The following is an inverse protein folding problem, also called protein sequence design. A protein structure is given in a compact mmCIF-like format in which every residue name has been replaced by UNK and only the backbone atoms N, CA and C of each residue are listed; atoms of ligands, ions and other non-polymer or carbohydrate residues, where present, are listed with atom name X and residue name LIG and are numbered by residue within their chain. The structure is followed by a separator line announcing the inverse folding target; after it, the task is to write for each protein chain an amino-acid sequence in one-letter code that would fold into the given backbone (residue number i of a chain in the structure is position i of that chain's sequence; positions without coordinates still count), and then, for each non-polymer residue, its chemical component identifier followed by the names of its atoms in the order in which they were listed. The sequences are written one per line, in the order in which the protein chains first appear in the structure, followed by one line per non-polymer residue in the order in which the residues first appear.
data_IF_973253802842
#
_entry.id   IF_973253802842
#
_cell.length_a   1.000
_cell.length_b   1.000
_cell.length_c   1.000
_cell.angle_alpha   90.00
_cell.angle_beta   90.00
_cell.angle_gamma   90.00
#
_symmetry.space_group_name_H-M   'P 1'
#
loop_
_entity.id
_entity.type
_entity.pdbx_description
1 polymer ?
#
# COMPACT_ATOMS: atom_id res chain seq x y z
N UNK A 1 1.11 0.71 31.58
CA UNK A 1 1.88 1.75 30.84
C UNK A 1 1.15 1.96 29.25
N UNK A 2 0.73 2.95 28.93
CA UNK A 2 0.18 3.59 27.83
C UNK A 2 1.40 4.10 26.84
N UNK A 3 1.47 3.09 25.72
CA UNK A 3 3.26 3.78 25.17
C UNK A 3 2.01 4.73 24.77
N UNK A 4 3.51 6.39 24.80
CA UNK A 4 3.35 7.77 24.55
C UNK A 4 3.64 7.43 22.71
N UNK A 5 2.05 7.43 21.67
CA UNK A 5 2.50 7.56 20.78
C UNK A 5 2.43 9.08 19.99
N UNK A 6 2.82 9.93 21.21
CA UNK A 6 3.29 11.60 20.83
C UNK A 6 4.41 11.18 20.22
N UNK A 7 4.48 11.39 18.90
CA UNK A 7 5.20 11.65 18.32
C UNK A 7 5.51 10.35 16.57
N UNK A 8 4.62 10.40 16.64
CA UNK A 8 3.94 9.76 15.54
C UNK A 8 3.28 10.27 14.41
N UNK A 9 3.51 10.37 13.36
CA UNK A 9 2.44 10.55 12.28
C UNK A 9 1.75 9.36 11.91
N UNK A 10 0.10 9.17 11.84
CA UNK A 10 -0.53 8.49 10.90
C UNK A 10 -1.09 8.71 9.45
N UNK A 11 -0.50 8.48 8.41
CA UNK A 11 -0.62 8.86 7.32
C UNK A 11 -1.61 8.16 6.10
N UNK A 12 -2.62 8.57 5.99
CA UNK A 12 -3.38 7.41 5.22
C UNK A 12 -3.80 8.41 3.69
N UNK A 13 -3.11 7.25 2.47
CA UNK A 13 -3.76 7.78 1.10
C UNK A 13 -5.31 7.24 0.87
N UNK A 14 -5.73 8.26 0.34
CA UNK A 14 -7.43 7.90 -0.43
C UNK A 14 -6.96 6.95 -1.82
N UNK A 15 -5.83 6.65 -2.41
CA UNK A 15 -5.67 5.56 -2.99
C UNK A 15 -4.06 4.82 -3.01
N UNK A 16 -4.47 3.59 -3.15
CA UNK A 16 -3.14 3.25 -3.27
C UNK A 16 -3.26 1.67 -4.11
N UNK A 17 -1.93 1.64 -4.99
CA UNK A 17 -0.92 1.88 -4.32
C UNK A 17 -0.04 3.02 -4.64
N UNK A 18 0.19 3.77 -3.88
CA UNK A 18 0.58 5.34 -3.66
C UNK A 18 1.90 5.94 -3.11
N UNK A 19 2.66 7.04 -3.44
CA UNK A 19 4.00 7.14 -3.56
C UNK A 19 4.31 8.66 -3.07
N UNK A 20 4.49 9.45 -2.13
CA UNK A 20 4.59 10.86 -2.02
C UNK A 20 5.93 10.96 -0.90
N UNK A 21 6.08 12.47 -0.95
CA UNK A 21 7.36 12.46 0.14
C UNK A 21 8.80 11.32 0.38
N UNK A 22 9.26 10.80 -0.91
CA UNK A 22 9.93 9.28 -0.12
C UNK A 22 9.56 8.11 0.13
N UNK A 23 7.81 8.29 0.78
CA UNK A 23 7.19 7.56 1.24
C UNK A 23 6.62 6.64 0.51
N UNK A 24 6.45 5.17 0.73
CA UNK A 24 5.49 4.32 0.17
C UNK A 24 4.08 4.06 0.65
N UNK A 25 3.06 3.98 0.40
CA UNK A 25 1.61 4.02 1.03
C UNK A 25 1.05 2.14 0.85
N UNK A 26 1.13 1.55 1.83
CA UNK A 26 0.58 -0.30 1.61
C UNK A 26 -1.06 -0.09 1.40
N UNK A 27 -1.13 -1.07 0.62
CA UNK A 27 -2.46 -1.02 0.13
C UNK A 27 -3.46 -1.72 1.32
N UNK A 28 -4.35 -0.89 1.35
CA UNK A 28 -5.49 -0.54 2.64
C UNK A 28 -4.90 -0.79 3.94
N UNK A 29 -3.89 0.12 4.26
CA UNK A 29 -3.29 -0.04 5.61
C UNK A 29 -2.73 1.34 5.37
N UNK A 30 -2.88 1.96 6.59
CA UNK A 30 -2.46 3.73 7.00
C UNK A 30 -0.83 3.33 7.29
N UNK A 31 -0.35 4.18 6.89
CA UNK A 31 1.18 3.85 7.09
C UNK A 31 1.85 4.99 8.35
N UNK A 32 2.20 4.19 9.55
CA UNK A 32 3.22 5.01 10.39
C UNK A 32 4.43 5.43 10.56
N UNK A 33 4.66 6.70 11.10
CA UNK A 33 5.76 6.86 10.67
C UNK A 33 6.73 8.05 11.60
N UNK A 34 7.66 7.96 11.88
CA UNK A 34 7.80 8.70 13.24
C UNK A 34 8.11 10.57 12.56
N UNK A 35 7.50 11.47 13.33
CA UNK A 35 8.01 12.73 13.09
C UNK A 35 9.15 13.16 13.27
N UNK A 36 9.70 12.78 13.84
CA UNK A 36 11.11 13.42 13.54
C UNK A 36 12.00 12.43 12.79
N UNK A 37 11.74 11.90 12.01
CA UNK A 37 12.33 10.45 10.70
C UNK A 37 12.00 11.60 9.59
N UNK A 38 11.10 12.78 9.71
CA UNK A 38 10.84 13.65 8.27
C UNK A 38 12.01 14.66 8.28
N UNK A 39 11.88 15.48 7.01
CA UNK A 39 12.63 16.69 7.19
C UNK A 39 11.00 18.01 6.61
N UNK A 40 11.28 18.81 6.93
CA UNK A 40 10.21 20.18 6.78
C UNK A 40 9.98 19.65 5.08
N UNK A 41 10.70 19.63 4.23
CA UNK A 41 10.57 19.26 2.91
C UNK A 41 9.29 18.18 2.61
N UNK A 42 9.83 17.07 3.18
CA UNK A 42 8.62 15.89 3.14
C UNK A 42 7.65 16.46 3.88
N UNK A 43 6.84 16.86 4.83
CA UNK A 43 6.10 16.96 5.84
C UNK A 43 5.24 18.05 5.66
N UNK A 44 5.79 19.10 4.26
CA UNK A 44 5.17 20.13 3.61
C UNK A 44 4.42 19.57 2.41
N UNK A 45 5.06 18.27 1.82
CA UNK A 45 4.53 17.45 0.49
C UNK A 45 3.19 16.96 1.06
N UNK A 46 3.18 16.37 2.48
CA UNK A 46 2.43 15.76 2.41
C UNK A 46 1.44 16.04 2.87
N UNK A 47 1.50 17.45 3.66
CA UNK A 47 0.19 18.19 3.90
C UNK A 47 0.17 18.64 3.03
N UNK A 48 0.62 19.42 1.43
CA UNK A 48 0.08 19.79 0.68
C UNK A 48 -0.71 18.92 -0.40
N UNK A 49 -0.81 17.66 0.07
CA UNK A 49 -1.50 16.43 -1.01
C UNK A 49 -2.59 16.15 0.03
N UNK A 50 -4.14 16.42 -1.39
CA UNK A 50 -5.01 16.34 -1.06
C UNK A 50 -5.68 14.80 -0.90
N UNK A 51 -4.49 13.62 -1.51
CA UNK A 51 -4.85 12.49 -1.39
C UNK A 51 -4.34 11.98 -0.28
N UNK A 52 -3.51 12.62 0.67
CA UNK A 52 -3.13 12.05 2.36
C UNK A 52 -3.46 13.06 3.26
N UNK A 53 -4.04 11.81 4.34
CA UNK A 53 -4.55 12.46 5.74
C UNK A 53 -3.32 12.37 6.28
N UNK A 54 -2.95 13.36 7.07
CA UNK A 54 -1.93 13.58 8.13
C UNK A 54 -2.84 13.45 9.66
N UNK A 55 -2.56 12.57 10.62
CA UNK A 55 -3.03 12.35 11.80
C UNK A 55 -1.68 12.41 12.42
N UNK A 56 -1.54 13.15 13.56
CA UNK A 56 -0.79 12.94 14.85
C UNK A 56 -0.97 11.95 16.32
N UNK A 57 -0.05 11.36 16.39
CA UNK A 57 -0.49 10.74 18.03
C UNK A 57 -0.37 11.93 19.22
N UNK A 58 -1.66 10.99 19.56
CA UNK A 58 -1.63 11.50 20.71
C UNK A 58 -1.10 10.99 22.47
N UNK A 59 -1.06 11.44 23.37
CA UNK A 59 -0.90 11.35 24.73
C UNK A 59 -1.57 9.83 25.30
N UNK A 60 -2.62 9.72 24.74
CA UNK A 60 -3.92 8.75 25.42
C UNK A 60 -3.78 7.25 23.81
N UNK A 61 -3.14 7.58 23.04
CA UNK A 61 -2.77 6.19 22.20
C UNK A 61 -3.82 6.54 20.79
N UNK A 62 -4.28 7.80 20.54
CA UNK A 62 -5.29 8.27 19.79
C UNK A 62 -4.64 9.01 18.63
N UNK A 63 -5.28 9.39 17.31
CA UNK A 63 -4.37 9.70 15.98
C UNK A 63 -5.52 11.08 15.88
N UNK A 64 -5.41 12.05 15.96
CA UNK A 64 -6.20 13.23 15.56
C UNK A 64 -5.74 14.04 14.83
N UNK A 65 -6.72 14.59 13.90
CA UNK A 65 -6.22 15.31 12.57
C UNK A 65 -6.19 16.97 13.25
N UNK A 66 -4.67 17.29 13.21
CA UNK A 66 -4.73 18.65 13.97
C UNK A 66 -4.63 20.19 12.64
N UNK A 67 -5.62 20.95 13.19
CA UNK A 67 -5.69 21.78 12.50
C UNK A 67 -4.69 22.85 12.23
N UNK A 68 -3.22 23.34 13.15
CA UNK A 68 -2.84 24.00 13.06
C UNK A 68 -1.61 23.44 11.79
N UNK A 69 -1.48 21.79 12.05
CA UNK A 69 -0.58 21.64 11.08
C UNK A 69 -1.08 21.83 9.20
N UNK A 70 -0.95 22.33 8.82
CA UNK A 70 -1.38 22.56 7.50
C UNK A 70 -0.03 23.06 6.38
N UNK A 71 0.03 22.85 5.21
CA UNK A 71 0.74 23.43 4.50
C UNK A 71 0.99 24.60 4.09
N UNK A 72 0.19 25.88 4.58
CA UNK A 72 0.87 27.09 4.71
C UNK A 72 1.53 27.65 6.03
N UNK A 73 1.24 26.71 6.78
CA UNK A 73 2.51 26.58 7.89
C UNK A 73 4.28 26.97 7.10
N UNK A 74 4.64 28.28 7.76
CA UNK A 74 6.10 28.36 7.48
C UNK A 74 6.77 26.89 7.72
N UNK A 75 8.11 27.40 7.23
CA UNK A 75 9.53 26.40 7.75
C UNK A 75 10.00 25.79 9.33
N UNK A 76 9.74 27.48 9.60
CA UNK A 76 10.19 27.49 10.97
C UNK A 76 8.79 26.43 11.94
N UNK A 77 8.04 26.68 11.45
CA UNK A 77 6.77 26.71 12.23
C UNK A 77 7.00 25.08 12.03
N UNK A 78 7.02 24.09 10.69
CA UNK A 78 7.00 22.37 11.16
C UNK A 78 8.34 22.31 11.06
N UNK A 79 9.53 22.72 11.29
CA UNK A 79 11.12 22.33 12.29
C UNK A 79 10.46 22.44 13.85
N UNK A 80 10.26 23.57 14.64
CA UNK A 80 9.69 23.38 15.63
C UNK A 80 8.44 22.63 15.69
N UNK A 81 7.46 22.12 14.92
CA UNK A 81 6.61 21.14 15.10
C UNK A 81 7.66 19.67 15.56
N UNK A 82 8.43 19.50 14.21
CA UNK A 82 8.99 18.08 14.13
C UNK A 82 10.46 18.13 15.53
N UNK A 83 10.76 19.28 16.29
CA UNK A 83 11.90 19.21 17.29
C UNK A 83 11.35 19.14 18.56
N UNK A 84 9.78 19.80 18.66
CA UNK A 84 9.17 19.33 19.92
C UNK A 84 8.29 17.90 20.10
N UNK A 85 8.41 17.27 18.77
CA UNK A 85 8.36 15.85 18.75
C UNK A 85 9.17 14.87 19.76
N UNK A 86 8.69 14.09 20.24
CA UNK A 86 8.98 13.11 21.16
C UNK A 86 10.00 12.03 20.33
N UNK A 87 11.10 11.61 20.94
CA UNK A 87 11.41 10.46 20.33
C UNK A 87 10.74 8.99 20.40
N UNK A 88 10.34 8.75 19.67
CA UNK A 88 9.88 7.11 19.21
C UNK A 88 10.85 6.47 18.36
N UNK A 89 10.50 4.60 18.91
CA UNK A 89 11.29 3.95 17.94
C UNK A 89 9.63 3.32 17.23
N UNK A 90 9.39 3.60 15.93
CA UNK A 90 8.68 3.00 15.43
C UNK A 90 9.30 1.76 14.53
N UNK A 91 9.10 0.58 14.86
CA UNK A 91 9.80 -0.76 13.94
C UNK A 91 8.81 -0.14 12.24
N UNK A 92 9.97 0.13 11.52
CA UNK A 92 9.79 0.35 10.05
C UNK A 92 9.36 -1.08 9.30
N UNK A 93 7.93 -0.76 9.48
CA UNK A 93 7.18 -2.16 8.56
C UNK A 93 8.12 -1.62 7.30
N UNK A 94 9.10 -2.93 7.25
CA UNK A 94 9.94 -2.47 5.90
C UNK A 94 8.94 -2.15 4.56
N UNK A 95 9.50 -1.10 4.33
CA UNK A 95 8.77 -0.34 2.65
C UNK A 95 9.29 -1.63 1.93
N UNK A 96 8.01 -2.67 1.64
CA UNK A 96 7.96 -3.73 0.59
C UNK A 96 8.93 -3.27 -0.79
N UNK A 97 9.72 -3.59 -1.48
CA UNK A 97 10.31 -3.14 -2.83
C UNK A 97 8.96 -3.20 -3.42
N UNK A 98 8.05 -2.56 -4.27
CA UNK A 98 7.47 -2.42 -5.17
C UNK A 98 7.82 -1.67 -5.88
N UNK A 99 8.59 -1.27 -6.39
CA UNK A 99 9.40 -0.69 -7.42
C UNK A 99 8.42 -1.26 -8.99
N UNK A 100 8.36 -0.76 -10.07
CA UNK A 100 7.95 -1.16 -11.12
C UNK A 100 8.53 -2.07 -11.85
N UNK A 101 10.19 -2.65 -11.40
CA UNK A 101 10.68 -4.22 -12.08
C UNK A 101 9.69 -5.66 -11.12
N UNK A 102 9.10 -4.91 -9.44
CA UNK A 102 8.50 -5.81 -8.90
C UNK A 102 7.58 -6.21 -9.23
N UNK A 103 6.25 -5.24 -9.41
CA UNK A 103 5.36 -5.09 -9.98
C UNK A 103 5.32 -5.70 -11.40
N UNK A 104 6.53 -5.56 -12.24
CA UNK A 104 6.59 -6.57 -13.66
C UNK A 104 6.81 -8.00 -13.02
N UNK A 105 7.70 -7.93 -12.16
CA UNK A 105 7.87 -9.37 -12.29
C UNK A 105 6.75 -10.45 -11.65
N UNK A 106 5.75 -9.97 -10.83
CA UNK A 106 4.86 -10.03 -10.45
C UNK A 106 3.67 -9.88 -11.69
N UNK A 107 3.45 -9.55 -12.09
CA UNK A 107 2.20 -9.52 -13.73
C UNK A 107 2.93 -10.79 -14.20
N UNK A 108 4.33 -11.04 -14.29
CA UNK A 108 4.92 -12.10 -15.39
C UNK A 108 4.69 -13.18 -14.70
N UNK A 109 4.92 -13.24 -13.53
CA UNK A 109 4.68 -14.37 -12.66
C UNK A 109 3.08 -14.81 -13.13
N UNK A 110 2.10 -13.78 -12.58
CA UNK A 110 0.67 -14.39 -12.74
C UNK A 110 0.34 -14.60 -14.06
N UNK A 111 0.96 -14.19 -14.89
CA UNK A 111 0.62 -14.49 -17.04
C UNK A 111 1.20 -15.75 -17.16
N UNK A 112 2.04 -16.20 -16.50
CA UNK A 112 3.26 -17.49 -16.89
C UNK A 112 1.78 -18.70 -16.31
N UNK A 113 1.63 -18.34 -14.76
CA UNK A 113 0.64 -19.06 -14.36
C UNK A 113 -0.47 -19.30 -15.04
N UNK A 114 -1.67 -17.71 -15.41
CA UNK A 114 -2.43 -17.70 -16.38
C UNK A 114 -2.29 -18.74 -17.50
N UNK A 115 -1.24 -18.78 -18.46
CA UNK A 115 -1.01 -19.48 -19.54
C UNK A 115 -0.92 -20.89 -19.37
N UNK A 116 -0.21 -21.36 -18.45
CA UNK A 116 -0.64 -22.63 -18.23
C UNK A 116 -1.99 -23.15 -17.65
N UNK A 117 -2.67 -22.52 -17.22
CA UNK A 117 -4.05 -22.91 -16.74
C UNK A 117 -4.59 -22.77 -18.34
N UNK A 118 -4.73 -21.85 -18.89
CA UNK A 118 -5.23 -21.91 -19.95
C UNK A 118 -4.89 -22.65 -21.07
N UNK A 119 -3.52 -23.66 -21.31
CA UNK A 119 -3.34 -24.72 -22.10
C UNK A 119 -4.12 -26.09 -21.25
N UNK A 120 -3.93 -26.15 -19.65
CA UNK A 120 -4.37 -27.14 -19.82
C UNK A 120 -6.06 -27.25 -19.62
N UNK A 121 -6.59 -26.13 -19.71
CA UNK A 121 -8.28 -26.14 -19.74
C UNK A 121 -8.48 -26.34 -21.46
N UNK A 122 -7.92 -26.16 -22.32
CA UNK A 122 -7.76 -26.41 -23.59
C UNK A 122 -7.29 -28.17 -23.97
N UNK A 123 -6.24 -28.45 -23.30
CA UNK A 123 -6.52 -29.87 -23.23
C UNK A 123 -7.88 -30.53 -22.75
N UNK A 124 -8.04 -30.21 -21.54
CA UNK A 124 -9.53 -31.16 -20.84
C UNK A 124 -10.67 -30.66 -21.75
N UNK A 125 -11.11 -29.74 -22.92
CA UNK A 125 -11.81 -29.15 -24.04
C UNK A 125 -12.22 -30.30 -24.75
N UNK A 126 -10.64 -30.39 -25.67
CA UNK A 126 -10.36 -31.71 -26.46
C UNK A 126 -10.74 -32.61 -26.00
N UNK A 127 -10.16 -33.31 -24.93
CA UNK A 127 -10.53 -34.90 -24.13
C UNK A 127 -12.08 -34.92 -24.22
N UNK A 128 -12.96 -33.96 -23.66
CA UNK A 128 -14.22 -33.48 -23.21
C UNK A 128 -14.97 -33.74 -24.95
N UNK A 129 -14.33 -33.10 -26.06
CA UNK A 129 -14.69 -33.22 -27.17
C UNK A 129 -14.91 -34.92 -28.19
N UNK A 130 -13.35 -35.24 -27.84
CA UNK A 130 -13.28 -36.33 -27.97
C UNK A 130 -14.28 -37.53 -27.35
N UNK A 131 -14.44 -37.61 -26.22
CA UNK A 131 -15.40 -38.11 -25.46
C UNK A 131 -16.41 -38.09 -26.20
N UNK A 132 -17.15 -37.01 -26.30
CA UNK A 132 -18.65 -36.28 -26.62
C UNK A 132 -18.33 -36.93 -28.09
N UNK A 133 -17.72 -37.07 -29.02
CA UNK A 133 -17.73 -37.28 -30.59
C UNK A 133 -17.95 -39.27 -30.68
N UNK A 134 -16.96 -39.78 -29.36
CA UNK A 134 -17.04 -41.10 -29.28
C UNK A 134 -18.33 -42.23 -28.89
N UNK A 135 -19.04 -41.22 -27.95
CA UNK A 135 -20.34 -40.91 -27.14
C UNK A 135 -21.47 -40.94 -28.15
N UNK A 136 -21.53 -39.94 -28.96
CA UNK A 136 -22.87 -39.74 -30.61
C UNK A 136 -22.34 -41.11 -31.18
N UNK A 137 -21.04 -41.31 -31.59
CA UNK A 137 -20.57 -42.21 -32.37
C UNK A 137 -21.36 -43.57 -31.99
N UNK A 138 -21.28 -43.95 -30.56
CA UNK A 138 -21.71 -45.11 -30.20
C UNK A 138 -22.82 -45.37 -29.71
N UNK A 139 -23.54 -44.15 -30.12
CA UNK A 139 -25.27 -43.73 -29.59
C UNK A 139 -25.88 -44.39 -31.51
N UNK A 140 -25.04 -43.58 -31.95
CA UNK A 140 -25.76 -43.64 -34.05
C UNK A 140 -25.16 -45.85 -34.30
N UNK A 141 -24.68 -46.48 -33.43
CA UNK A 141 -24.30 -47.72 -33.63
C UNK A 141 -25.09 -48.14 -33.28
N UNK A 142 -25.79 -48.45 -32.38
CA UNK A 142 -26.53 -49.17 -31.45
C UNK A 142 -28.48 -48.85 -31.95
#
# INVERSE_FOLDING_TARGET
MARLMRGALLLTAAKTPYRRAGLAFPIGMPLTVAIRSLTVVQLRQLLADPQVTVMVGQDNGAFLLVPELTAAATDAQLQAFIDAAPPIEIEAIPAGPIGPEEELAELRLRLADAAVALNQANSQIETLQDAAKASAAALAAA
#
